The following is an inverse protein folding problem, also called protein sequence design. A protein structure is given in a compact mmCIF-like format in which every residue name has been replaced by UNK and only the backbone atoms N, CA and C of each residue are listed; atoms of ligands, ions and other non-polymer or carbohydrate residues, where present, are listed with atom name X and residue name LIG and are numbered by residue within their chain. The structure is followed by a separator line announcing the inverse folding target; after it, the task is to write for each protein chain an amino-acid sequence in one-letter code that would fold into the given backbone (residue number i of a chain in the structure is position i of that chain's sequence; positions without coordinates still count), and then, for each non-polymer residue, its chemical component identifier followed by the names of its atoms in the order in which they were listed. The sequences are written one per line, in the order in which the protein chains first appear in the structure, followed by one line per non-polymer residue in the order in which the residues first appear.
data_IF_731414757311
#
_entry.id   IF_731414757311
#
_cell.length_a   1.000
_cell.length_b   1.000
_cell.length_c   1.000
_cell.angle_alpha   90.00
_cell.angle_beta   90.00
_cell.angle_gamma   90.00
#
_symmetry.space_group_name_H-M   'P 1'
#
loop_
_entity.id
_entity.type
_entity.pdbx_description
1 polymer ?
#
# COMPACT_ATOMS: atom_id res chain seq x y z
N UNK A 1 7.36 16.71 -8.28
CA UNK A 1 6.42 15.51 -8.82
C UNK A 1 5.33 15.54 -8.29
N UNK A 2 4.40 15.13 -7.01
CA UNK A 2 3.78 14.11 -6.31
C UNK A 2 2.77 13.31 -7.26
N UNK A 3 2.95 12.53 -8.33
CA UNK A 3 1.96 11.81 -8.64
C UNK A 3 2.01 10.57 -8.12
N UNK A 4 0.52 10.25 -7.60
CA UNK A 4 0.24 8.44 -7.64
C UNK A 4 -0.70 7.80 -8.68
N UNK A 5 0.51 6.58 -9.44
CA UNK A 5 -0.34 5.68 -10.06
C UNK A 5 -1.07 4.67 -9.16
N UNK A 6 -2.21 4.43 -9.47
CA UNK A 6 -2.87 3.16 -9.06
C UNK A 6 -3.21 2.43 -10.51
N UNK A 7 -3.32 1.23 -9.91
CA UNK A 7 -3.84 0.15 -10.92
C UNK A 7 -5.42 0.48 -10.86
N UNK A 8 -6.40 0.62 -12.19
CA UNK A 8 -7.79 0.75 -12.34
C UNK A 8 -8.41 -1.06 -11.49
N UNK A 9 -7.47 -1.66 -11.63
CA UNK A 9 -8.04 -3.52 -10.94
C UNK A 9 -8.24 -3.43 -9.10
N UNK A 10 -7.69 -2.17 -8.76
CA UNK A 10 -7.73 -2.03 -7.15
C UNK A 10 -9.31 -1.25 -7.09
N UNK A 11 -10.05 -0.99 -8.04
CA UNK A 11 -11.56 -0.65 -7.96
C UNK A 11 -12.81 -1.90 -7.41
N UNK A 12 -11.87 -3.30 -7.86
CA UNK A 12 -12.36 -4.54 -7.75
C UNK A 12 -12.05 -5.19 -5.96
N UNK A 13 -11.19 -4.55 -5.38
CA UNK A 13 -11.09 -5.09 -4.13
C UNK A 13 -11.51 -3.81 -2.68
N UNK A 14 -11.89 -4.49 -2.02
CA UNK A 14 -11.97 -3.99 -0.81
C UNK A 14 -11.51 -2.43 -0.33
N UNK A 15 -12.04 -1.93 0.49
CA UNK A 15 -12.03 -0.72 0.69
C UNK A 15 -10.62 -0.89 1.45
N UNK A 16 -10.30 -1.77 2.44
CA UNK A 16 -9.56 -1.56 2.89
C UNK A 16 -7.90 -1.36 2.55
N UNK A 17 -7.89 -2.53 1.37
CA UNK A 17 -7.23 -2.60 0.37
C UNK A 17 -6.84 -1.39 -0.57
N UNK A 18 -7.66 -0.11 -0.91
CA UNK A 18 -7.72 0.57 -1.57
C UNK A 18 -6.94 1.52 -0.44
N UNK A 19 -7.41 1.74 0.67
CA UNK A 19 -6.61 2.77 1.50
C UNK A 19 -5.36 2.05 1.79
N UNK A 20 -4.90 1.12 2.25
CA UNK A 20 -3.45 0.65 2.00
C UNK A 20 -2.72 0.92 1.10
N UNK A 21 -3.06 0.96 -0.44
CA UNK A 21 -2.12 1.32 -1.36
C UNK A 21 -1.55 2.56 -1.43
N UNK A 22 -3.31 3.61 -1.19
CA UNK A 22 -3.34 5.39 -1.36
C UNK A 22 -2.48 5.30 -0.05
N UNK A 23 -2.08 5.01 0.89
CA UNK A 23 -1.47 5.31 2.25
C UNK A 23 -0.01 4.87 2.21
N UNK A 24 -0.04 3.81 1.63
CA UNK A 24 2.03 3.24 1.23
C UNK A 24 2.46 4.17 -0.07
N UNK A 25 1.56 4.34 -1.26
CA UNK A 25 2.14 5.71 -1.85
C UNK A 25 2.43 7.24 -1.16
N UNK A 26 1.14 7.91 -0.73
CA UNK A 26 1.67 8.83 0.38
C UNK A 26 2.85 8.52 1.23
N UNK A 27 3.16 7.50 2.25
CA UNK A 27 4.57 7.44 2.87
C UNK A 27 5.95 6.76 1.68
N UNK A 28 5.77 6.90 0.51
CA UNK A 28 6.65 6.89 -0.07
C UNK A 28 7.05 7.86 -0.72
N UNK A 29 6.51 9.36 -0.27
CA UNK A 29 6.80 10.30 -0.64
C UNK A 29 7.71 11.18 0.46
N UNK A 30 7.13 10.48 1.54
CA UNK A 30 8.17 10.71 3.18
C UNK A 30 9.99 10.07 3.16
N UNK A 31 9.22 8.84 2.84
CA UNK A 31 10.58 7.70 2.83
C UNK A 31 10.59 6.61 1.75
N UNK A 32 11.65 6.40 0.45
CA UNK A 32 11.51 5.80 -0.65
C UNK A 32 11.54 4.63 -0.26
N UNK A 33 12.14 3.63 0.40
CA UNK A 33 12.35 2.58 0.56
C UNK A 33 11.67 2.06 1.42
N UNK A 34 11.38 0.99 1.79
CA UNK A 34 10.59 0.13 3.04
C UNK A 34 11.23 -0.23 4.07
N UNK A 35 12.23 0.53 4.54
CA UNK A 35 12.73 0.21 6.06
C UNK A 35 12.49 0.73 7.12
N UNK A 36 12.94 0.59 8.37
CA UNK A 36 12.20 0.29 9.29
C UNK A 36 11.78 1.39 9.78
N UNK A 37 11.67 3.29 9.37
CA UNK A 37 11.17 4.27 9.29
C UNK A 37 9.94 4.25 8.14
N UNK A 38 9.95 3.38 7.07
CA UNK A 38 8.85 3.49 6.47
C UNK A 38 7.50 2.86 7.20
N UNK A 39 8.28 1.57 7.70
CA UNK A 39 7.22 0.58 8.83
C UNK A 39 6.58 1.53 9.93
N UNK A 40 7.23 2.54 10.61
CA UNK A 40 6.91 3.00 11.34
C UNK A 40 6.33 4.05 11.40
N UNK A 41 5.94 4.73 9.42
CA UNK A 41 5.24 5.81 9.28
C UNK A 41 4.09 4.61 9.04
N UNK A 42 3.78 3.52 8.41
CA UNK A 42 3.00 2.50 7.96
C UNK A 42 1.98 2.33 9.66
N UNK A 43 2.41 2.08 10.69
CA UNK A 43 2.45 1.83 11.62
C UNK A 43 1.54 3.15 12.22
N UNK A 44 2.00 4.35 12.15
CA UNK A 44 1.43 5.78 12.69
C UNK A 44 0.08 5.67 11.68
N UNK A 45 -0.04 5.60 10.61
CA UNK A 45 -1.00 6.37 9.53
C UNK A 45 -1.89 5.53 9.18
N UNK A 46 -1.16 3.87 9.41
CA UNK A 46 -2.19 2.86 9.26
C UNK A 46 -2.17 1.79 10.00
N UNK A 47 -2.12 1.58 10.89
CA UNK A 47 -1.54 1.05 12.28
C UNK A 47 -2.13 -1.18 11.90
N UNK A 48 -3.00 -1.36 11.00
CA UNK A 48 -3.68 -2.47 10.15
C UNK A 48 -3.43 -2.45 8.99
N UNK A 49 -2.19 -2.34 8.26
CA UNK A 49 -1.84 -2.30 7.29
C UNK A 49 -1.39 -3.68 6.99
N UNK A 50 -0.65 -4.44 7.70
CA UNK A 50 -0.15 -5.69 7.21
C UNK A 50 -1.40 -6.62 7.16
N UNK A 51 -2.80 -6.40 8.14
CA UNK A 51 -4.18 -7.29 7.51
C UNK A 51 -4.42 -6.38 6.34
N UNK A 52 -4.19 -5.63 6.14
CA UNK A 52 -5.08 -4.56 4.32
C UNK A 52 -4.18 -5.66 3.75
N UNK A 53 -3.06 -5.64 3.71
CA UNK A 53 -1.82 -5.65 2.77
C UNK A 53 -2.17 -7.46 2.52
N UNK A 54 -2.02 -8.33 3.34
CA UNK A 54 -2.20 -9.66 3.44
C UNK A 54 -3.88 -10.39 2.71
N UNK A 55 -5.12 -8.90 3.16
CA UNK A 55 -6.39 -9.39 2.33
C UNK A 55 -5.74 -8.83 0.79
N UNK A 56 -5.08 -7.54 0.26
CA UNK A 56 -4.85 -7.70 -0.67
C UNK A 56 -4.19 -8.73 -1.82
N UNK A 57 -3.25 -9.35 -0.91
CA UNK A 57 -2.02 -10.68 -1.59
C UNK A 57 -3.03 -11.80 -1.84
N UNK A 58 -4.15 -11.57 -1.14
CA UNK A 58 -5.06 -13.15 -1.50
C UNK A 58 -6.08 -12.86 -2.20
N UNK A 59 -6.47 -11.53 -2.18
CA UNK A 59 -7.26 -11.28 -3.85
C UNK A 59 -7.13 -11.75 -4.74
N UNK A 60 -7.73 -12.78 -5.79
CA UNK A 60 -7.21 -13.62 -7.19
C UNK A 60 -6.48 -12.76 -8.16
N UNK A 61 -6.53 -11.35 -8.21
CA UNK A 61 -5.73 -10.20 -9.51
C UNK A 61 -4.47 -9.78 -9.16
N UNK A 62 -3.35 -10.27 -10.19
CA UNK A 62 -2.30 -9.98 -10.24
C UNK A 62 -1.08 -9.98 -9.52
N UNK A 63 -0.23 -10.80 -8.76
CA UNK A 63 1.12 -10.07 -8.36
C UNK A 63 1.31 -8.78 -9.50
N UNK A 64 1.44 -7.65 -8.85
CA UNK A 64 2.60 -6.80 -8.36
C UNK A 64 3.52 -7.44 -7.39
N UNK A 65 4.99 -7.85 -7.84
CA UNK A 65 6.13 -7.60 -6.99
C UNK A 65 6.02 -6.63 -6.73
N UNK A 66 6.07 -6.34 -5.56
CA UNK A 66 6.12 -5.24 -5.01
C UNK A 66 7.81 -4.82 -4.72
N UNK A 67 8.38 -4.78 -5.55
CA UNK A 67 9.98 -4.66 -5.43
C UNK A 67 10.17 -2.77 -5.94
N UNK A 68 10.01 -2.38 -4.34
CA UNK A 68 10.63 -1.30 -4.34
C UNK A 68 11.27 -1.23 -2.86
#
# INVERSE_FOLDING_TARGET
DYRVWLNLELAKKSLNCIEYVLVHEMVHLLERNHSEHFKALMNKFLPQWQLYRDELNQAPLSYEEWVS
#
